data_IF_083055445612
#
_entry.id   IF_083055445612
#
_cell.length_a   1.000
_cell.length_b   1.000
_cell.length_c   1.000
_cell.angle_alpha   90.00
_cell.angle_beta   90.00
_cell.angle_gamma   90.00
#
_symmetry.space_group_name_H-M   'P 1'
#
loop_
_entity.id
_entity.type
_entity.pdbx_description
1 polymer ?
#
# COMPACT_ATOMS: atom_id res chain seq x y z
N UNK A 1 2.68 28.13 -9.02
CA UNK A 1 3.10 27.02 -7.74
C UNK A 1 2.06 25.84 -7.91
N UNK A 2 2.82 24.52 -8.33
CA UNK A 2 0.99 23.59 -8.96
C UNK A 2 1.30 23.07 -7.36
N UNK A 3 -0.27 23.33 -6.84
CA UNK A 3 -0.99 22.38 -5.75
C UNK A 3 -1.15 20.90 -6.52
N UNK A 4 -0.92 20.27 -5.83
CA UNK A 4 -0.66 18.96 -6.09
C UNK A 4 -1.69 17.85 -5.10
N UNK A 5 -3.31 17.91 -5.25
CA UNK A 5 -3.76 17.72 -4.50
C UNK A 5 -3.38 15.93 -3.48
N UNK A 6 -3.05 16.24 -2.82
CA UNK A 6 -2.21 15.08 -2.52
C UNK A 6 -3.27 14.01 -1.40
N UNK A 7 -3.31 12.77 -1.97
CA UNK A 7 -4.36 11.61 -0.78
C UNK A 7 -4.93 12.06 0.83
N UNK A 8 -5.85 12.76 0.96
CA UNK A 8 -6.42 13.10 2.45
C UNK A 8 -6.52 11.75 3.08
N UNK A 9 -5.90 11.03 4.15
CA UNK A 9 -5.69 10.32 4.95
C UNK A 9 -6.97 10.68 5.71
N UNK A 10 -7.96 9.56 5.89
CA UNK A 10 -9.05 9.52 6.63
C UNK A 10 -8.64 8.48 7.36
N UNK A 11 -7.40 7.49 7.82
CA UNK A 11 -7.45 6.56 8.97
C UNK A 11 -5.84 7.06 9.56
N UNK A 12 -5.57 7.26 10.67
CA UNK A 12 -4.62 7.85 11.40
C UNK A 12 -3.24 6.94 10.93
N UNK A 13 -2.82 5.47 10.82
CA UNK A 13 -1.79 5.35 10.51
C UNK A 13 -1.23 4.32 9.62
N UNK A 14 -2.57 4.92 8.34
CA UNK A 14 -2.03 4.29 7.02
C UNK A 14 -1.28 5.28 6.14
N UNK A 15 -0.61 6.11 7.08
CA UNK A 15 0.07 7.50 5.87
C UNK A 15 0.97 6.88 4.95
N UNK A 16 1.89 5.78 5.34
CA UNK A 16 2.35 5.28 4.82
C UNK A 16 1.88 4.38 3.22
N UNK A 17 0.58 3.78 3.45
CA UNK A 17 0.24 3.47 2.60
C UNK A 17 -0.27 4.21 1.04
N UNK A 18 -0.72 5.10 2.13
CA UNK A 18 -1.01 6.68 1.16
C UNK A 18 -0.30 6.74 0.08
N UNK A 19 1.07 7.40 0.87
CA UNK A 19 2.82 7.79 -0.07
C UNK A 19 2.78 6.72 -0.68
N UNK A 20 3.06 5.28 -0.33
CA UNK A 20 3.62 4.05 -1.69
C UNK A 20 2.74 4.68 -2.37
N UNK A 21 0.81 4.28 -2.30
CA UNK A 21 0.47 4.56 -3.42
C UNK A 21 0.37 5.16 -4.18
N UNK A 22 0.42 6.77 -3.84
CA UNK A 22 0.53 7.26 -4.57
C UNK A 22 1.87 7.63 -5.19
N UNK A 23 3.00 7.21 -4.67
CA UNK A 23 4.22 7.10 -5.85
C UNK A 23 4.05 5.91 -6.74
N UNK A 24 3.26 5.08 -6.62
CA UNK A 24 2.69 3.78 -7.69
C UNK A 24 1.73 4.50 -8.57
N UNK A 25 0.75 5.33 -8.41
CA UNK A 25 0.11 6.46 -9.04
C UNK A 25 0.93 7.08 -10.40
N UNK A 26 2.02 7.96 -9.80
CA UNK A 26 2.67 8.68 -10.30
C UNK A 26 3.52 8.16 -11.22
N UNK A 27 4.37 7.17 -10.77
CA UNK A 27 5.20 6.06 -11.51
C UNK A 27 4.62 5.14 -12.88
N UNK A 28 3.25 5.82 -13.90
CA UNK A 28 2.74 4.84 -14.41
C UNK A 28 2.83 3.99 -14.83
N UNK A 29 3.25 2.84 -13.35
CA UNK A 29 2.99 1.48 -13.39
C UNK A 29 1.61 0.60 -13.47
N UNK A 30 1.03 1.42 -12.21
CA UNK A 30 -0.52 0.67 -12.03
C UNK A 30 -1.65 1.89 -12.07
N UNK A 31 -2.27 2.23 -13.18
CA UNK A 31 -4.05 2.18 -12.87
C UNK A 31 -4.51 1.48 -12.03
N UNK A 32 -4.63 1.81 -10.63
CA UNK A 32 -5.79 0.94 -10.07
C UNK A 32 -7.24 1.63 -10.20
N UNK A 33 -7.63 0.66 -11.26
CA UNK A 33 -8.92 1.02 -11.88
C UNK A 33 -9.08 2.25 -12.58
N UNK A 34 -9.41 2.01 -13.87
CA UNK A 34 -10.07 3.46 -14.37
C UNK A 34 -10.90 4.36 -13.90
N UNK A 35 -10.04 5.52 -13.75
CA UNK A 35 -10.62 6.74 -13.07
C UNK A 35 -10.66 6.69 -11.71
N UNK A 36 -10.10 6.40 -10.49
CA UNK A 36 -9.75 6.48 -9.41
C UNK A 36 -8.50 7.46 -9.03
N UNK A 37 -8.73 8.78 -8.96
CA UNK A 37 -7.79 9.73 -8.17
C UNK A 37 -8.07 9.29 -6.37
N UNK A 38 -6.99 10.04 -5.97
CA UNK A 38 -6.90 10.41 -4.78
C UNK A 38 -7.64 11.96 -4.67
N UNK A 39 -8.86 12.02 -3.57
CA UNK A 39 -8.73 11.47 -2.15
C UNK A 39 -10.37 10.08 -2.08
N UNK A 40 -10.50 9.78 -3.34
CA UNK A 40 -11.77 8.75 -3.49
C UNK A 40 -11.68 7.42 -2.65
N UNK A 41 -10.62 7.13 -2.09
CA UNK A 41 -10.28 5.34 -1.88
C UNK A 41 -10.73 5.03 -0.18
N UNK A 42 -11.68 3.82 -0.19
CA UNK A 42 -12.47 3.76 0.82
C UNK A 42 -11.91 3.20 1.53
N UNK A 43 -12.23 3.24 2.78
CA UNK A 43 -11.89 2.49 4.22
C UNK A 43 -11.63 0.44 3.82
N UNK A 44 -11.92 0.14 2.71
CA UNK A 44 -12.23 -1.14 2.13
C UNK A 44 -10.52 -1.26 1.44
N UNK A 45 -10.50 -0.37 0.14
CA UNK A 45 -9.67 0.00 -0.75
C UNK A 45 -8.10 -0.16 -0.01
N UNK A 46 -8.20 0.74 1.12
CA UNK A 46 -7.01 1.10 2.12
C UNK A 46 -6.40 -0.14 2.26
N UNK A 47 -7.43 -0.82 3.63
CA UNK A 47 -7.26 -1.96 3.77
C UNK A 47 -6.57 -3.08 3.19
N UNK A 48 -7.13 -3.26 1.55
CA UNK A 48 -6.54 -4.38 0.45
C UNK A 48 -5.13 -3.93 -0.01
N UNK A 49 -4.89 -2.33 -0.06
CA UNK A 49 -3.76 -2.02 -0.65
C UNK A 49 -2.58 -2.23 0.47
N UNK A 50 -3.20 -2.09 1.84
CA UNK A 50 -2.07 -2.26 3.03
C UNK A 50 -2.05 -3.93 3.25
N UNK A 51 -2.69 -4.86 2.79
CA UNK A 51 -2.89 -5.80 2.48
C UNK A 51 -1.76 -6.67 1.85
N UNK A 52 -2.38 -6.17 0.91
CA UNK A 52 -1.20 -6.28 -0.54
C UNK A 52 0.65 -5.70 -0.38
N UNK A 53 0.79 -4.50 -0.21
CA UNK A 53 1.98 -3.91 0.40
C UNK A 53 2.42 -4.82 1.47
N UNK A 54 2.22 -5.56 2.24
CA UNK A 54 2.47 -6.21 3.38
C UNK A 54 3.29 -7.44 2.90
N UNK A 55 2.06 -8.46 1.93
CA UNK A 55 2.15 -9.64 1.31
C UNK A 55 3.68 -9.48 0.20
N UNK A 56 3.67 -8.64 -0.35
CA UNK A 56 4.40 -8.35 -1.53
C UNK A 56 5.86 -8.12 -0.66
N UNK A 57 5.74 -6.81 0.41
CA UNK A 57 7.27 -6.99 1.21
C UNK A 57 7.75 -8.38 1.59
N UNK A 58 6.58 -8.57 2.38
CA UNK A 58 6.99 -10.20 3.18
C UNK A 58 7.29 -11.44 2.52
N UNK A 59 7.11 -11.71 0.88
CA UNK A 59 7.74 -12.20 -0.25
C UNK A 59 8.72 -11.31 -0.87
N UNK A 60 9.33 -10.43 -0.92
CA UNK A 60 10.14 -10.21 -1.51
C UNK A 60 11.34 -10.78 -1.92
N UNK A 61 12.41 -11.34 -2.33
CA UNK A 61 13.07 -11.66 -2.80
C UNK A 61 14.50 -10.84 -1.88
N UNK A 62 14.48 -9.58 -2.41
CA UNK A 62 15.68 -8.94 -1.11
C UNK A 62 15.53 -8.97 0.43
N UNK A 63 14.03 -9.47 1.05
CA UNK A 63 13.54 -9.40 2.15
C UNK A 63 14.24 -10.03 3.48
N UNK A 64 15.60 -9.85 3.56
CA UNK A 64 16.32 -10.49 5.14
C UNK A 64 15.36 -10.88 5.84
N UNK A 65 14.34 -10.59 6.19
CA UNK A 65 13.51 -11.38 7.15
C UNK A 65 12.20 -11.85 6.65
N UNK A 66 12.20 -12.34 5.48
CA UNK A 66 11.44 -13.59 4.86
C UNK A 66 11.30 -14.47 5.62
N UNK A 67 11.99 -14.96 5.68
CA UNK A 67 11.89 -16.66 6.71
C UNK A 67 11.55 -16.80 8.05
N UNK A 68 12.20 -15.81 8.98
CA UNK A 68 11.01 -15.02 10.04
C UNK A 68 9.95 -15.19 9.86
N UNK A 69 9.30 -13.88 9.34
CA UNK A 69 8.11 -13.31 9.14
C UNK A 69 7.17 -14.73 8.31
N UNK A 70 7.86 -15.52 7.44
CA UNK A 70 6.60 -16.81 7.42
C UNK A 70 6.95 -17.88 8.48
N UNK A 71 7.58 -17.70 9.14
CA UNK A 71 7.52 -18.91 10.19
C UNK A 71 6.87 -18.25 11.38
N UNK A 72 6.88 -17.31 11.15
CA UNK A 72 5.89 -16.40 12.65
C UNK A 72 4.36 -16.67 12.19
N UNK A 73 4.53 -16.32 11.00
CA UNK A 73 3.09 -16.56 10.10
C UNK A 73 2.44 -18.38 10.31
N UNK A 74 3.01 -18.80 10.15
CA UNK A 74 2.72 -20.05 10.05
C UNK A 74 2.24 -20.86 11.78
N UNK A 75 3.14 -20.33 12.38
CA UNK A 75 3.09 -20.68 13.86
C UNK A 75 1.69 -20.09 14.28
N UNK A 76 1.89 -19.43 14.25
CA UNK A 76 0.28 -18.41 14.80
C UNK A 76 -1.43 -19.01 13.58
N UNK A 77 -1.21 -20.10 13.08
CA UNK A 77 -2.38 -20.79 12.57
C UNK A 77 -2.70 -21.51 13.16
#
# INVERSE_FOLDING_TARGET
>A
MMLVELPQQSITFDCDIYVISYMQMWDEVKTYEEGLTMPYFTKIQVTNMRCKLLCEWAMHPKNGHKSVILHKAIRNR
#
